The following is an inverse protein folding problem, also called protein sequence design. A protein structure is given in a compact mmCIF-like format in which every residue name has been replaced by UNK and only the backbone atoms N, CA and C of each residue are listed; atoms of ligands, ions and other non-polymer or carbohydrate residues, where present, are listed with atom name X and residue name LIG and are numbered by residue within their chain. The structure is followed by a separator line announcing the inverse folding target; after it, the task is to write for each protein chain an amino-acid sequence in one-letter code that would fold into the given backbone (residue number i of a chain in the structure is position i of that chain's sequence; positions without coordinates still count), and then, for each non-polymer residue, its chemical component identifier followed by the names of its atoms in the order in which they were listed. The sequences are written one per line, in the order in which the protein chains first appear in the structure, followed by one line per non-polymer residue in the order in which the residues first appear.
data_IF_950349809967
#
_entry.id   IF_950349809967
#
_cell.length_a   1.000
_cell.length_b   1.000
_cell.length_c   1.000
_cell.angle_alpha   90.00
_cell.angle_beta   90.00
_cell.angle_gamma   90.00
#
_symmetry.space_group_name_H-M   'P 1'
#
loop_
_entity.id
_entity.type
_entity.pdbx_description
1 polymer ?
#
# COMPACT_ATOMS: atom_id res chain seq x y z
N UNK A 1 22.38 56.99 47.81
CA UNK A 1 21.00 55.96 48.08
C UNK A 1 20.89 55.75 46.76
N UNK A 2 21.63 54.76 45.83
CA UNK A 2 20.86 54.94 44.73
C UNK A 2 20.67 53.32 44.48
N UNK A 3 19.36 53.20 44.08
CA UNK A 3 18.87 51.66 43.71
C UNK A 3 18.81 51.69 42.12
N UNK A 4 19.56 50.15 41.98
CA UNK A 4 19.69 49.87 40.70
C UNK A 4 18.58 48.53 40.67
N UNK A 5 17.42 49.06 39.33
CA UNK A 5 16.02 48.07 39.30
C UNK A 5 16.91 47.35 37.84
N UNK A 6 17.16 45.97 38.31
CA UNK A 6 17.60 45.13 37.52
C UNK A 6 16.61 44.71 36.35
N UNK A 7 16.41 45.13 35.48
CA UNK A 7 14.66 43.74 34.33
C UNK A 7 15.87 43.00 33.98
N UNK A 8 14.93 41.82 34.65
CA UNK A 8 14.94 40.53 33.64
C UNK A 8 14.28 40.35 32.73
N UNK A 9 14.83 40.51 31.64
CA UNK A 9 14.34 39.94 30.30
C UNK A 9 13.19 38.69 30.14
N UNK A 10 12.50 38.16 30.28
CA UNK A 10 12.14 36.89 30.24
C UNK A 10 12.08 36.58 28.76
N UNK A 11 13.38 36.34 28.02
CA UNK A 11 13.35 35.36 26.47
C UNK A 11 12.08 34.50 26.73
N UNK A 12 10.62 34.16 26.24
CA UNK A 12 9.92 33.20 25.85
C UNK A 12 10.25 32.53 24.26
N UNK A 13 11.27 31.50 24.52
CA UNK A 13 11.38 30.89 23.52
C UNK A 13 10.10 29.62 23.40
N UNK A 14 9.42 30.03 22.10
CA UNK A 14 8.36 29.57 21.46
C UNK A 14 8.76 28.60 20.89
N UNK A 15 8.86 27.21 21.70
CA UNK A 15 8.99 25.98 20.74
C UNK A 15 8.61 25.78 19.70
N UNK A 16 8.43 25.70 18.47
CA UNK A 16 7.20 25.60 17.62
C UNK A 16 7.24 24.08 17.41
N UNK A 17 6.23 23.35 17.52
CA UNK A 17 6.08 21.72 17.57
C UNK A 17 6.40 21.53 16.06
N UNK A 18 7.88 20.34 15.90
CA UNK A 18 8.58 19.98 14.32
C UNK A 18 7.92 19.59 13.97
N UNK A 19 6.67 18.62 14.57
CA UNK A 19 5.60 17.51 14.66
C UNK A 19 4.81 17.89 13.24
N UNK A 20 4.38 19.11 13.43
CA UNK A 20 3.40 19.71 12.72
C UNK A 20 3.53 20.13 11.14
N UNK A 21 4.90 20.38 10.81
CA UNK A 21 5.78 20.19 9.76
C UNK A 21 5.88 18.93 8.92
N UNK A 22 6.15 18.19 9.83
CA UNK A 22 6.25 16.38 8.74
C UNK A 22 4.96 16.35 8.47
N UNK A 23 3.95 15.95 9.73
CA UNK A 23 2.49 15.60 8.89
C UNK A 23 1.86 16.35 7.82
N UNK A 24 1.96 17.77 7.19
CA UNK A 24 1.85 18.27 6.37
C UNK A 24 2.92 18.07 5.15
N UNK A 25 3.74 17.61 4.89
CA UNK A 25 4.59 17.56 4.04
C UNK A 25 4.02 16.16 3.55
N UNK A 26 4.12 14.91 4.81
CA UNK A 26 3.89 13.50 4.09
C UNK A 26 2.23 13.62 3.59
N UNK A 27 1.24 14.35 4.28
CA UNK A 27 0.00 14.88 3.66
C UNK A 27 -0.11 14.93 2.49
N UNK A 28 0.73 15.64 2.00
CA UNK A 28 1.07 16.86 0.58
C UNK A 28 2.05 15.74 -0.03
N UNK A 29 1.97 14.99 0.44
CA UNK A 29 2.63 13.64 -0.66
C UNK A 29 1.75 12.65 -0.75
N UNK A 30 1.12 11.99 0.02
CA UNK A 30 -0.18 10.94 -0.01
C UNK A 30 -1.01 11.50 -0.73
N UNK A 31 -1.43 12.77 -0.81
CA UNK A 31 -2.32 13.57 -1.91
C UNK A 31 -2.50 13.81 -3.31
N UNK A 32 -0.98 14.01 -3.18
CA UNK A 32 -0.35 13.81 -4.90
C UNK A 32 -0.31 12.53 -5.23
N UNK A 33 -0.28 11.58 -4.68
CA UNK A 33 0.14 9.98 -5.02
C UNK A 33 -1.44 9.56 -5.45
N UNK A 34 -2.18 10.05 -4.12
CA UNK A 34 -4.30 9.15 -4.50
C UNK A 34 -4.60 10.25 -5.68
N UNK A 35 -4.50 11.46 -5.73
CA UNK A 35 -4.77 12.24 -7.08
C UNK A 35 -4.44 11.74 -8.25
N UNK A 36 -3.39 11.20 -8.33
CA UNK A 36 -2.63 10.71 -9.16
C UNK A 36 -3.33 9.47 -10.05
N UNK A 37 -3.49 8.73 -8.59
CA UNK A 37 -3.81 7.26 -9.02
C UNK A 37 -5.39 7.22 -9.11
N UNK A 38 -6.10 8.17 -8.68
CA UNK A 38 -7.49 8.49 -9.19
C UNK A 38 -7.82 8.76 -10.98
N UNK A 39 -6.63 9.23 -11.47
CA UNK A 39 -6.80 9.31 -12.80
C UNK A 39 -6.28 8.17 -13.57
N UNK A 40 -6.27 6.91 -13.04
CA UNK A 40 -6.03 5.57 -13.66
C UNK A 40 -7.09 5.10 -13.81
N UNK A 41 -7.54 5.00 -15.30
CA UNK A 41 -8.37 4.19 -15.92
C UNK A 41 -8.21 2.92 -15.38
N UNK A 42 -6.98 1.84 -15.72
CA UNK A 42 -6.64 0.85 -15.73
C UNK A 42 -4.92 0.91 -15.03
N UNK A 43 -4.31 -0.36 -14.89
CA UNK A 43 -2.94 -0.29 -14.54
C UNK A 43 -2.38 -1.88 -14.54
N UNK A 44 -1.17 -1.84 -14.80
CA UNK A 44 -0.74 -3.46 -14.55
C UNK A 44 0.81 -3.20 -14.03
N UNK A 45 0.61 -4.32 -12.94
CA UNK A 45 2.57 -4.20 -12.34
C UNK A 45 2.52 -5.38 -12.13
N UNK A 46 4.13 -5.30 -12.25
CA UNK A 46 4.91 -6.88 -11.36
C UNK A 46 5.49 -6.28 -9.80
N UNK A 47 5.22 -7.23 -8.90
CA UNK A 47 5.99 -6.83 -7.45
C UNK A 47 6.54 -8.24 -7.40
N UNK A 48 7.35 -8.20 -5.95
CA UNK A 48 7.55 -9.26 -5.06
C UNK A 48 6.95 -9.12 -3.85
N UNK A 49 6.46 -9.93 -3.40
CA UNK A 49 6.29 -10.31 -1.45
C UNK A 49 7.15 -10.56 -0.64
N UNK A 50 7.01 -10.36 0.44
CA UNK A 50 8.35 -10.86 1.40
C UNK A 50 7.12 -10.95 2.86
N UNK A 51 6.41 -12.20 3.37
CA UNK A 51 6.37 -12.02 4.73
C UNK A 51 7.57 -12.60 5.71
N UNK A 52 7.53 -11.85 6.49
CA UNK A 52 8.69 -12.15 7.57
C UNK A 52 7.77 -12.71 9.29
N UNK A 53 7.90 -13.69 9.78
CA UNK A 53 7.70 -13.74 11.10
C UNK A 53 8.55 -14.03 11.71
N UNK A 54 8.95 -13.36 12.55
CA UNK A 54 10.46 -13.72 13.58
C UNK A 54 10.04 -14.46 14.40
N UNK A 55 8.70 -14.65 14.70
CA UNK A 55 8.08 -15.41 15.84
C UNK A 55 8.04 -17.07 15.81
N UNK A 56 7.70 -17.07 14.27
CA UNK A 56 7.46 -18.22 13.49
C UNK A 56 9.09 -19.00 12.33
N UNK A 57 9.94 -17.76 12.92
CA UNK A 57 11.03 -17.94 11.46
C UNK A 57 11.00 -18.24 10.45
N UNK A 58 9.70 -17.68 10.22
CA UNK A 58 9.18 -17.80 8.53
C UNK A 58 9.74 -16.62 7.95
N UNK A 59 10.49 -16.68 6.84
CA UNK A 59 10.69 -15.48 5.85
C UNK A 59 10.59 -16.08 3.94
N UNK A 60 9.33 -15.73 3.54
CA UNK A 60 8.61 -16.58 2.47
C UNK A 60 8.44 -15.40 1.54
N UNK A 61 9.27 -15.65 0.66
CA UNK A 61 9.19 -14.79 -0.60
C UNK A 61 8.30 -15.22 -1.75
N UNK A 62 7.72 -14.27 -2.62
CA UNK A 62 7.03 -14.07 -4.26
C UNK A 62 6.77 -13.38 -4.98
N UNK A 63 6.63 -13.86 -6.09
CA UNK A 63 6.21 -12.82 -7.14
C UNK A 63 5.44 -12.64 -7.38
N UNK A 64 4.78 -11.73 -7.82
CA UNK A 64 3.12 -11.49 -8.64
C UNK A 64 3.32 -10.83 -9.60
N UNK A 65 2.16 -10.56 -10.09
CA UNK A 65 1.29 -9.51 -11.62
C UNK A 65 0.04 -9.34 -10.82
N UNK A 66 -0.15 -7.90 -11.38
CA UNK A 66 -1.31 -7.47 -11.05
C UNK A 66 -1.85 -6.46 -12.44
N UNK A 67 -3.35 -6.97 -12.91
CA UNK A 67 -4.13 -5.96 -13.69
C UNK A 67 -5.12 -5.27 -13.24
N UNK A 68 -5.77 -4.55 -12.99
CA UNK A 68 -6.31 -3.55 -12.82
C UNK A 68 -7.30 -2.27 -13.49
N UNK A 69 -8.46 -2.85 -13.77
CA UNK A 69 -9.59 -1.93 -14.17
C UNK A 69 -10.92 -1.50 -13.59
N UNK A 70 -10.88 -0.46 -13.06
CA UNK A 70 -11.54 -0.06 -12.01
C UNK A 70 -12.32 -1.12 -11.23
N UNK A 71 -13.08 -1.49 -10.70
CA UNK A 71 -13.05 -2.71 -9.46
C UNK A 71 -12.60 -3.98 -9.98
N UNK A 72 -12.11 -4.39 -11.32
CA UNK A 72 -11.74 -5.15 -11.49
C UNK A 72 -10.40 -5.72 -11.34
N UNK A 73 -10.19 -6.43 -11.32
CA UNK A 73 -8.57 -7.05 -11.14
C UNK A 73 -8.48 -8.34 -11.53
N UNK A 74 -7.29 -8.94 -11.51
CA UNK A 74 -6.31 -10.07 -12.45
C UNK A 74 -5.12 -10.19 -11.29
N UNK A 75 -4.95 -10.88 -10.33
CA UNK A 75 -3.85 -11.36 -9.70
C UNK A 75 -2.83 -12.34 -10.02
N UNK A 76 -1.99 -12.62 -9.97
CA UNK A 76 -1.34 -14.13 -10.28
C UNK A 76 -0.42 -13.72 -8.84
N UNK A 77 0.17 -14.41 -8.26
CA UNK A 77 1.07 -14.78 -6.97
C UNK A 77 1.55 -15.97 -7.45
N UNK A 78 2.63 -16.40 -7.68
CA UNK A 78 3.22 -17.23 -7.71
C UNK A 78 2.34 -18.14 -8.71
N UNK A 79 2.15 -19.72 -9.15
CA UNK A 79 0.97 -20.18 -9.27
C UNK A 79 -0.44 -20.49 -9.30
N UNK A 80 -0.57 -19.09 -7.95
CA UNK A 80 -2.12 -19.03 -8.12
C UNK A 80 -3.00 -17.77 -8.26
N UNK A 81 -3.92 -18.33 -8.99
CA UNK A 81 -4.78 -16.58 -9.52
C UNK A 81 -6.10 -16.33 -8.79
N UNK A 82 -6.19 -15.33 -8.71
CA UNK A 82 -7.04 -14.31 -7.88
C UNK A 82 -7.64 -13.53 -8.69
N UNK A 83 -9.34 -13.83 -9.26
CA UNK A 83 -9.85 -12.74 -10.46
C UNK A 83 -11.01 -12.33 -9.52
N UNK A 84 -11.16 -10.99 -10.06
CA UNK A 84 -12.49 -10.73 -9.59
C UNK A 84 -13.03 -9.11 -10.94
N UNK A 85 -14.12 -9.76 -11.28
CA UNK A 85 -15.29 -8.82 -12.23
C UNK A 85 -15.70 -7.45 -11.44
N UNK A 86 -15.61 -7.43 -10.25
CA UNK A 86 -16.56 -6.71 -9.24
C UNK A 86 -17.75 -6.81 -9.11
N UNK A 87 -18.16 -8.20 -9.37
CA UNK A 87 -19.06 -8.80 -8.49
C UNK A 87 -18.70 -10.16 -8.31
N UNK A 88 -18.22 -10.79 -8.82
CA UNK A 88 -17.51 -12.54 -8.30
C UNK A 88 -16.22 -12.42 -8.20
N UNK A 89 -15.38 -12.71 -7.01
CA UNK A 89 -14.11 -13.51 -7.34
C UNK A 89 -14.10 -14.74 -6.99
N UNK A 90 -12.88 -15.11 -8.31
CA UNK A 90 -12.65 -16.39 -7.87
C UNK A 90 -11.15 -16.71 -7.37
N UNK A 91 -10.88 -17.84 -6.68
CA UNK A 91 -9.41 -17.80 -6.25
C UNK A 91 -9.27 -19.34 -6.74
N UNK A 92 -8.24 -19.05 -7.81
CA UNK A 92 -7.81 -20.80 -8.24
C UNK A 92 -6.63 -21.18 -7.54
N UNK A 93 -6.23 -22.31 -7.04
CA UNK A 93 -5.35 -22.82 -6.10
C UNK A 93 -4.83 -24.28 -6.97
N UNK A 94 -3.38 -23.44 -7.73
CA UNK A 94 -2.35 -24.96 -8.59
C UNK A 94 -2.55 -26.12 -7.97
N UNK A 95 -2.10 -26.09 -6.97
CA UNK A 95 -1.69 -27.32 -5.43
C UNK A 95 -2.83 -27.97 -5.67
N UNK A 96 -4.16 -27.35 -5.68
CA UNK A 96 -5.28 -28.18 -5.55
C UNK A 96 -6.15 -28.31 -6.76
N UNK A 97 -6.07 -27.74 -7.62
CA UNK A 97 -6.50 -27.78 -8.86
C UNK A 97 -8.04 -27.15 -8.81
N UNK A 98 -8.64 -26.13 -7.72
CA UNK A 98 -9.74 -26.05 -7.53
C UNK A 98 -10.05 -24.59 -7.50
N UNK A 99 -10.68 -24.38 -7.81
CA UNK A 99 -11.21 -22.70 -7.61
C UNK A 99 -12.29 -22.12 -6.44
N UNK A 100 -12.32 -21.63 -5.82
CA UNK A 100 -13.31 -21.26 -5.22
C UNK A 100 -13.84 -19.67 -5.68
N UNK A 101 -15.49 -19.94 -5.23
CA UNK A 101 -16.14 -18.68 -6.06
C UNK A 101 -16.83 -17.82 -4.99
N UNK A 102 -16.99 -17.01 -4.22
CA UNK A 102 -17.14 -15.82 -3.46
C UNK A 102 -17.52 -14.39 -3.62
N UNK A 103 -18.39 -13.80 -2.99
CA UNK A 103 -18.69 -12.40 -3.30
C UNK A 103 -17.27 -11.67 -3.08
N UNK A 104 -16.87 -10.58 -3.96
CA UNK A 104 -15.87 -9.63 -3.37
C UNK A 104 -15.92 -8.78 -2.48
N UNK A 105 -17.43 -8.49 -1.46
CA UNK A 105 -16.79 -8.26 -0.45
C UNK A 105 -17.07 -9.06 0.70
N UNK A 106 -16.60 -10.08 0.92
CA UNK A 106 -16.36 -10.81 2.01
C UNK A 106 -14.91 -10.85 1.77
N UNK A 107 -13.93 -10.32 1.30
CA UNK A 107 -12.28 -10.19 1.04
C UNK A 107 -12.01 -9.09 2.30
N UNK A 108 -11.38 -8.86 2.66
CA UNK A 108 -10.77 -7.94 3.72
C UNK A 108 -10.29 -6.88 2.55
N UNK A 109 -11.10 -5.48 3.19
CA UNK A 109 -10.64 -4.53 2.38
C UNK A 109 -9.18 -3.79 2.06
N UNK A 110 -8.31 -3.96 2.91
CA UNK A 110 -6.98 -3.96 3.38
C UNK A 110 -6.31 -4.41 1.96
N UNK A 111 -6.77 -5.37 1.68
CA UNK A 111 -6.44 -6.87 0.69
C UNK A 111 -6.76 -6.42 -0.72
N UNK A 112 -7.55 -5.53 -0.71
CA UNK A 112 -8.75 -4.93 -1.68
C UNK A 112 -7.34 -4.54 -2.95
N UNK A 113 -7.31 -5.36 -4.25
CA UNK A 113 -5.87 -4.47 -4.79
C UNK A 113 -6.51 -3.39 -6.01
N UNK A 114 -7.83 -3.14 -6.11
CA UNK A 114 -8.15 -2.33 -7.00
C UNK A 114 -8.67 -0.75 -6.10
N UNK A 115 -8.34 -0.68 -4.94
CA UNK A 115 -8.07 0.35 -4.06
C UNK A 115 -6.59 0.56 -3.23
N UNK A 116 -5.75 -0.09 -4.18
CA UNK A 116 -4.03 -0.33 -4.09
C UNK A 116 -3.49 0.81 -3.63
N UNK A 117 -3.73 2.20 -4.64
CA UNK A 117 -3.37 3.08 -4.13
C UNK A 117 -3.65 4.44 -3.43
N UNK A 118 -5.23 4.19 -3.05
CA UNK A 118 -6.53 5.11 -3.24
C UNK A 118 -6.73 4.47 -1.26
N UNK A 119 -6.54 3.63 -0.99
CA UNK A 119 -6.66 3.46 0.15
C UNK A 119 -6.35 4.17 1.67
N UNK A 120 -5.08 5.10 1.16
CA UNK A 120 -4.28 5.87 1.96
C UNK A 120 -4.79 7.19 2.16
N UNK A 121 -6.06 7.52 1.41
CA UNK A 121 -6.56 8.65 1.43
C UNK A 121 -7.16 9.31 2.54
N UNK A 122 -7.78 8.18 3.26
CA UNK A 122 -8.29 8.60 4.30
C UNK A 122 -7.86 7.62 5.81
N UNK A 123 -8.34 7.44 6.85
CA UNK A 123 -8.19 6.84 7.83
C UNK A 123 -6.57 6.21 8.05
N UNK A 124 -6.01 7.41 8.26
CA UNK A 124 -4.42 7.44 8.38
C UNK A 124 -3.81 8.93 8.90
N UNK A 125 -3.41 8.51 10.19
CA UNK A 125 -2.23 10.01 10.64
C UNK A 125 -0.87 9.41 9.38
N UNK A 126 -0.60 10.58 9.06
CA UNK A 126 1.29 9.93 8.40
C UNK A 126 2.05 11.26 8.95
N UNK A 127 3.39 10.67 8.53
CA UNK A 127 4.85 10.90 9.34
C UNK A 127 5.98 11.08 8.07
N UNK A 128 6.42 11.66 7.38
CA UNK A 128 7.52 12.25 7.11
C UNK A 128 8.33 11.53 7.67
N UNK A 129 9.40 10.65 6.74
CA UNK A 129 10.73 9.64 7.40
C UNK A 129 11.92 10.94 6.97
N UNK A 130 12.06 10.55 5.80
CA UNK A 130 13.06 11.10 4.68
C UNK A 130 12.92 10.95 3.93
N UNK A 131 13.65 11.68 2.67
CA UNK A 131 14.17 11.17 1.52
C UNK A 131 15.43 10.45 1.02
N UNK A 132 15.55 9.57 0.32
CA UNK A 132 16.56 8.62 0.33
C UNK A 132 16.69 8.44 -1.54
N UNK A 133 17.85 8.10 -1.85
CA UNK A 133 17.81 7.28 -3.46
C UNK A 133 17.97 6.13 -3.12
N UNK A 134 17.02 5.14 -3.83
CA UNK A 134 17.17 4.18 -3.88
C UNK A 134 16.73 3.54 -5.53
N UNK A 135 18.10 2.64 -5.99
CA UNK A 135 17.98 1.99 -7.40
C UNK A 135 18.31 3.20 -8.47
N UNK A 136 18.90 4.39 -8.21
CA UNK A 136 19.19 5.48 -8.97
C UNK A 136 17.75 6.87 -8.77
N UNK A 137 16.50 6.48 -8.15
CA UNK A 137 15.61 7.60 -8.25
C UNK A 137 15.37 7.58 -6.73
N UNK A 138 14.86 9.01 -6.31
CA UNK A 138 14.60 9.95 -5.12
C UNK A 138 13.60 9.05 -4.62
N UNK A 139 13.10 8.41 -3.11
CA UNK A 139 12.19 8.31 -2.96
C UNK A 139 11.56 8.99 -1.04
N UNK A 140 10.47 9.26 -1.39
CA UNK A 140 9.87 9.60 0.38
C UNK A 140 8.96 9.03 0.78
N UNK A 141 9.95 8.46 1.95
CA UNK A 141 9.79 7.45 3.25
C UNK A 141 8.43 8.10 3.77
N UNK A 142 7.15 7.66 3.71
CA UNK A 142 6.44 7.56 4.67
C UNK A 142 5.92 6.61 5.80
N UNK A 143 5.56 7.17 6.98
CA UNK A 143 4.77 5.83 8.22
C UNK A 143 3.66 6.50 8.40
N UNK A 144 2.41 5.44 8.14
CA UNK A 144 0.75 5.71 8.12
C UNK A 144 0.43 4.66 9.24
N UNK A 145 -0.31 5.30 10.54
CA UNK A 145 -0.92 4.67 11.47
C UNK A 145 -2.38 4.95 11.34
N UNK A 146 -2.70 3.51 11.42
CA UNK A 146 -4.38 3.68 11.73
C UNK A 146 -4.89 4.88 12.74
N UNK A 147 -6.36 5.64 12.24
CA UNK A 147 -7.08 6.46 13.12
C UNK A 147 -8.32 5.25 14.03
N UNK A 148 -8.28 4.81 13.62
CA UNK A 148 -8.50 3.10 14.27
C UNK A 148 -8.05 2.40 14.34
N UNK A 149 -6.76 2.04 15.22
CA UNK A 149 -6.56 1.16 15.05
C UNK A 149 -6.47 -0.18 16.13
N UNK A 150 -8.02 -0.57 16.33
CA UNK A 150 -9.02 -1.31 17.11
C UNK A 150 -9.16 -1.54 16.07
N UNK A 151 -9.87 -1.40 14.94
CA UNK A 151 -10.46 -1.92 13.77
C UNK A 151 -9.26 -2.66 12.74
N UNK A 152 -7.80 -2.56 12.71
CA UNK A 152 -6.48 -3.41 12.02
C UNK A 152 -5.82 -4.21 12.62
N UNK A 153 -5.40 -5.43 11.58
CA UNK A 153 -4.81 -5.97 12.39
C UNK A 153 -3.52 -5.39 12.07
N UNK A 154 -3.18 -4.54 11.49
CA UNK A 154 -1.83 -3.90 11.64
C UNK A 154 -1.68 -2.57 12.31
N UNK A 155 -0.78 -2.13 12.90
CA UNK A 155 -0.40 -1.02 13.17
C UNK A 155 0.20 0.29 12.60
N UNK A 156 1.46 0.08 11.52
CA UNK A 156 2.16 0.72 11.03
C UNK A 156 2.02 -0.02 9.39
N UNK A 157 2.24 1.12 8.07
CA UNK A 157 1.88 0.85 6.99
C UNK A 157 3.30 2.16 6.82
N UNK A 158 4.42 1.05 6.32
CA UNK A 158 5.85 2.11 5.45
C UNK A 158 5.88 1.96 4.14
N UNK A 159 5.66 3.44 3.94
CA UNK A 159 5.24 3.79 2.05
C UNK A 159 6.58 4.37 1.65
N UNK A 160 7.09 3.75 0.52
CA UNK A 160 8.14 4.79 -0.18
C UNK A 160 7.43 4.95 -1.52
N UNK A 161 7.54 6.35 -1.77
CA UNK A 161 6.84 7.14 -3.07
C UNK A 161 7.94 7.44 -3.99
N UNK A 162 7.71 6.95 -5.39
CA UNK A 162 8.61 7.82 -5.70
C UNK A 162 8.55 9.67 -6.01
N UNK A 163 9.82 10.27 -5.61
CA UNK A 163 9.40 11.46 -5.66
C UNK A 163 8.98 12.41 -7.01
N UNK A 164 9.52 11.49 -8.24
CA UNK A 164 9.59 12.13 -9.61
C UNK A 164 7.89 11.97 -10.03
N UNK A 165 7.46 10.80 -9.92
CA UNK A 165 6.74 9.97 -10.38
C UNK A 165 5.26 10.09 -9.66
N UNK A 166 5.40 10.47 -7.87
CA UNK A 166 4.15 10.50 -7.46
C UNK A 166 3.91 8.86 -6.85
N UNK A 167 4.40 7.78 -7.91
CA UNK A 167 3.98 6.13 -7.74
C UNK A 167 4.16 5.50 -6.46
N UNK A 168 3.59 4.86 -5.77
CA UNK A 168 4.27 4.10 -4.74
C UNK A 168 5.59 2.90 -5.10
N UNK A 169 6.61 3.01 -4.92
CA UNK A 169 7.65 1.97 -5.08
C UNK A 169 7.70 0.37 -4.23
N UNK A 170 7.35 0.78 -3.05
CA UNK A 170 7.36 -0.26 -1.94
C UNK A 170 6.08 0.21 -0.35
N UNK A 171 5.12 -0.75 -0.24
CA UNK A 171 4.43 -1.11 1.03
C UNK A 171 5.16 -1.67 1.39
N UNK A 172 5.13 -1.45 2.92
CA UNK A 172 5.44 -2.69 3.89
C UNK A 172 4.36 -2.38 5.14
N UNK A 173 3.92 -3.35 5.83
CA UNK A 173 2.93 -3.37 7.03
C UNK A 173 3.63 -4.09 8.00
N UNK A 174 3.30 -3.36 9.04
CA UNK A 174 3.88 -4.19 10.27
C UNK A 174 2.40 -4.63 11.49
N UNK A 175 2.27 -5.98 11.28
CA UNK A 175 1.20 -6.42 11.96
C UNK A 175 1.21 -6.07 13.27
N UNK A 176 0.07 -6.00 14.45
CA UNK A 176 -0.02 -6.17 15.62
C UNK A 176 0.56 -7.69 16.26
N UNK A 177 0.70 -9.16 15.57
CA UNK A 177 1.18 -9.83 16.03
C UNK A 177 2.80 -10.47 15.65
N UNK A 178 3.15 -8.88 15.73
CA UNK A 178 4.88 -8.75 14.60
C UNK A 178 5.29 -9.45 13.02
N UNK A 179 3.99 -10.12 12.72
CA UNK A 179 4.11 -10.17 10.87
C UNK A 179 4.67 -9.29 10.32
N UNK A 180 5.69 -9.03 9.31
CA UNK A 180 5.76 -8.13 8.36
C UNK A 180 5.88 -8.00 7.10
N UNK A 181 4.77 -7.73 6.16
CA UNK A 181 4.31 -7.79 4.62
C UNK A 181 4.75 -6.74 4.17
N UNK A 182 6.20 -7.43 3.13
CA UNK A 182 6.63 -6.26 2.68
C UNK A 182 6.17 -6.47 0.89
N UNK A 183 5.80 -5.89 -0.15
CA UNK A 183 5.26 -5.65 -1.46
C UNK A 183 6.43 -4.29 -1.83
N UNK A 184 7.01 -5.08 -3.05
CA UNK A 184 7.66 -3.91 -3.80
C UNK A 184 7.32 -4.39 -5.54
N UNK A 185 7.31 -2.53 -5.85
CA UNK A 185 7.01 -2.79 -7.29
C UNK A 185 7.89 -2.64 -8.27
N UNK A 186 8.25 -3.98 -8.96
CA UNK A 186 9.07 -3.87 -9.92
C UNK A 186 9.47 -3.35 -11.45
N UNK A 187 7.61 -3.33 -11.72
CA UNK A 187 7.48 -2.50 -12.80
C UNK A 187 5.66 -1.77 -12.73
N UNK A 188 5.63 -0.67 -13.09
CA UNK A 188 4.26 -0.27 -13.29
C UNK A 188 4.00 0.79 -14.79
N UNK A 189 2.59 0.30 -14.91
CA UNK A 189 2.82 0.82 -16.10
C UNK A 189 0.77 1.53 -15.88
N UNK A 190 0.76 2.16 -16.05
CA UNK A 190 -0.80 3.16 -16.30
C UNK A 190 -1.24 2.99 -17.52
N UNK A 191 -2.64 2.85 -17.23
CA UNK A 191 -3.99 3.24 -18.25
C UNK A 191 -3.53 1.97 -20.23
N UNK A 192 -3.11 1.10 -19.21
CA UNK A 192 -3.04 0.03 -20.31
C UNK A 192 -4.29 -0.42 -20.65
N UNK A 193 -4.39 -0.89 -21.93
CA UNK A 193 -5.52 -1.60 -22.67
C UNK A 193 -5.95 -2.45 -22.21
N UNK A 194 -6.74 -3.31 -21.15
CA UNK A 194 -7.03 -4.48 -20.66
C UNK A 194 -7.84 -4.97 -21.38
N UNK A 195 -8.41 -6.22 -22.11
CA UNK A 195 -9.97 -6.51 -22.23
C UNK A 195 -10.74 -7.54 -21.04
N UNK A 196 -11.92 -7.35 -20.84
CA UNK A 196 -12.65 -7.32 -19.79
C UNK A 196 -12.57 -8.80 -20.08
N UNK A 197 -12.01 -9.87 -20.77
CA UNK A 197 -12.15 -11.09 -20.63
C UNK A 197 -11.06 -11.56 -19.55
N UNK A 198 -10.14 -10.79 -19.73
CA UNK A 198 -9.00 -10.99 -18.25
C UNK A 198 -9.78 -11.03 -16.68
N UNK A 199 -10.80 -10.42 -16.55
CA UNK A 199 -11.26 -10.48 -15.50
C UNK A 199 -12.75 -11.31 -14.85
N UNK A 200 -12.58 -12.48 -15.57
CA UNK A 200 -13.35 -13.70 -15.79
C UNK A 200 -12.66 -14.94 -15.19
N UNK A 201 -13.01 -15.83 -14.84
CA UNK A 201 -12.47 -17.32 -14.72
C UNK A 201 -12.91 -17.79 -15.66
N UNK A 202 -12.09 -18.12 -16.74
CA UNK A 202 -12.26 -19.47 -17.82
C UNK A 202 -12.06 -20.58 -17.28
N UNK A 203 -13.02 -21.55 -17.25
CA UNK A 203 -12.86 -23.08 -16.93
C UNK A 203 -11.71 -23.78 -18.18
N UNK A 204 -12.36 -22.95 -19.00
CA UNK A 204 -10.90 -23.85 -20.62
C UNK A 204 -9.82 -23.81 -20.35
N UNK A 205 -9.05 -22.96 -19.64
CA UNK A 205 -7.89 -22.82 -19.08
C UNK A 205 -7.33 -23.54 -18.17
N UNK A 206 -8.22 -24.41 -17.17
CA UNK A 206 -7.58 -24.90 -15.95
C UNK A 206 -8.59 -26.59 -16.33
N UNK A 207 -7.77 -27.61 -17.40
CA UNK A 207 -8.79 -28.85 -17.54
C UNK A 207 -8.58 -29.49 -16.21
N UNK A 208 -9.52 -29.82 -15.89
CA UNK A 208 -9.78 -30.78 -14.59
C UNK A 208 -10.34 -30.06 -13.74
N UNK A 209 -10.26 -28.61 -13.55
CA UNK A 209 -10.57 -27.74 -12.23
C UNK A 209 -11.78 -28.50 -11.85
N UNK A 210 -12.40 -28.36 -10.39
CA UNK A 210 -13.23 -28.63 -9.28
C UNK A 210 -14.03 -27.47 -8.70
#
# INVERSE_FOLDING_TARGET
MRTLLSLLSLVLVIGTPLHAQDDAKSRAILDRMVQQAKGYTSFQAAFTSRLQSKQDGLDVKQSGTIKVKGKKFHLVLDDNTIISDGATLWTYSSEMNEVSINDPSEMDQDLDPSTLFTRYESGFKSQFVEERTENGATVQVLKLFPTDPAKRAFHTVILHVDKASSEPRMVKILYKDGNEVTYTLTKFTPNVALDDGLFRFDKAKYPGVE
#
